data_IF_378310100829
#
_entry.id   IF_378310100829
#
_cell.length_a   1.000
_cell.length_b   1.000
_cell.length_c   1.000
_cell.angle_alpha   90.00
_cell.angle_beta   90.00
_cell.angle_gamma   90.00
#
_symmetry.space_group_name_H-M   'P 1'
#
loop_
_entity.id
_entity.type
_entity.pdbx_description
1 polymer ?
#
# COMPACT_ATOMS: atom_id res chain seq x y z
N UNK A 1 -32.94 -13.45 -9.59
CA UNK A 1 -32.19 -13.76 -8.23
C UNK A 1 -30.76 -13.64 -8.72
N UNK A 2 -30.25 -12.62 -8.23
CA UNK A 2 -28.57 -12.78 -8.26
C UNK A 2 -27.88 -13.93 -7.54
N UNK A 3 -27.20 -14.53 -9.29
CA UNK A 3 -26.46 -15.65 -8.47
C UNK A 3 -25.03 -14.85 -8.22
N UNK A 4 -25.01 -14.20 -6.55
CA UNK A 4 -23.25 -14.43 -6.42
C UNK A 4 -22.57 -15.25 -6.36
N UNK A 5 -21.37 -14.92 -6.71
CA UNK A 5 -20.50 -16.47 -6.03
C UNK A 5 -20.33 -17.76 -7.31
N UNK A 6 -19.19 -17.02 -8.51
CA UNK A 6 -18.75 -17.78 -8.87
C UNK A 6 -17.44 -18.76 -7.80
N UNK A 7 -17.62 -20.18 -7.84
CA UNK A 7 -17.02 -20.98 -6.65
C UNK A 7 -15.26 -20.74 -7.12
N UNK A 8 -14.91 -19.84 -6.38
CA UNK A 8 -12.89 -19.76 -6.55
C UNK A 8 -12.71 -18.47 -7.37
N UNK A 9 -13.65 -18.20 -8.37
CA UNK A 9 -13.50 -17.34 -8.90
C UNK A 9 -12.95 -15.81 -8.27
N UNK A 10 -13.00 -14.71 -9.45
CA UNK A 10 -12.93 -13.41 -8.99
C UNK A 10 -14.11 -12.84 -8.26
N UNK A 11 -15.15 -13.42 -8.93
CA UNK A 11 -16.65 -12.77 -8.21
C UNK A 11 -16.95 -13.60 -7.29
N UNK A 12 -16.18 -14.54 -6.73
CA UNK A 12 -16.84 -15.66 -5.91
C UNK A 12 -17.28 -14.87 -4.19
N UNK A 13 -17.78 -15.53 -3.17
CA UNK A 13 -18.15 -15.00 -2.41
C UNK A 13 -17.32 -14.58 -1.00
N UNK A 14 -16.30 -15.27 -0.97
CA UNK A 14 -14.71 -15.01 -0.19
C UNK A 14 -14.13 -13.96 -1.11
N UNK A 15 -13.99 -13.80 -2.30
CA UNK A 15 -13.44 -12.17 -2.99
C UNK A 15 -14.05 -10.88 -2.76
N UNK A 16 -15.70 -11.13 -2.83
CA UNK A 16 -16.48 -10.22 -2.20
C UNK A 16 -16.06 -9.62 -0.96
N UNK A 17 -16.48 -10.90 0.11
CA UNK A 17 -15.90 -10.72 1.50
C UNK A 17 -14.58 -10.01 1.70
N UNK A 18 -13.56 -10.53 1.39
CA UNK A 18 -12.08 -10.00 1.36
C UNK A 18 -11.89 -8.66 1.06
N UNK A 19 -12.80 -8.29 -0.02
CA UNK A 19 -12.96 -6.57 -0.99
C UNK A 19 -13.56 -5.71 0.04
N UNK A 20 -14.41 -6.33 0.60
CA UNK A 20 -15.74 -5.28 1.92
C UNK A 20 -14.90 -4.78 2.70
N UNK A 21 -14.09 -6.23 3.30
CA UNK A 21 -13.23 -5.91 4.66
C UNK A 21 -11.87 -4.87 4.43
N UNK A 22 -11.11 -5.22 2.93
CA UNK A 22 -10.20 -4.13 3.34
C UNK A 22 -11.03 -2.37 2.96
N UNK A 23 -11.72 -2.89 1.92
CA UNK A 23 -12.54 -0.97 2.00
C UNK A 23 -13.12 -0.54 3.47
N UNK A 24 -13.59 -1.60 4.40
CA UNK A 24 -13.70 -1.05 5.79
C UNK A 24 -12.88 -0.40 6.29
N UNK A 25 -10.95 -1.61 7.03
CA UNK A 25 -10.32 -1.25 6.83
C UNK A 25 -9.78 0.16 6.82
N UNK A 26 -9.53 0.48 4.96
CA UNK A 26 -8.99 1.44 4.69
C UNK A 26 -10.25 2.55 4.92
N UNK A 27 -11.38 3.06 5.27
CA UNK A 27 -12.03 3.72 5.51
C UNK A 27 -11.73 4.05 6.86
N UNK A 28 -12.16 3.33 7.80
CA UNK A 28 -11.70 3.50 9.45
C UNK A 28 -10.02 4.29 9.29
N UNK A 29 -9.34 3.42 8.82
CA UNK A 29 -7.89 3.95 8.99
C UNK A 29 -7.99 5.52 8.78
N UNK A 30 -8.92 5.99 7.79
CA UNK A 30 -8.63 7.27 7.12
C UNK A 30 -9.35 8.14 7.96
N UNK A 31 -10.37 7.82 8.61
CA UNK A 31 -11.60 8.32 9.40
C UNK A 31 -10.70 8.64 10.67
N UNK A 32 -9.91 7.97 11.08
CA UNK A 32 -9.06 8.24 12.15
C UNK A 32 -7.99 8.84 12.09
N UNK A 33 -7.34 9.01 10.73
CA UNK A 33 -6.58 10.61 10.07
C UNK A 33 -7.04 11.69 10.14
N UNK A 34 -8.02 11.64 9.70
CA UNK A 34 -9.28 12.94 9.56
C UNK A 34 -9.52 12.99 11.23
N UNK A 35 -9.97 12.48 12.06
CA UNK A 35 -10.52 12.26 13.56
C UNK A 35 -9.42 13.07 14.41
N UNK A 36 -7.86 12.50 14.15
CA UNK A 36 -6.97 12.59 14.67
C UNK A 36 -5.97 13.72 14.53
N UNK A 37 -5.98 14.27 13.53
CA UNK A 37 -5.57 15.05 12.79
C UNK A 37 -3.83 14.69 12.39
N UNK A 38 -3.44 13.76 12.34
CA UNK A 38 -2.06 12.95 12.82
C UNK A 38 -2.03 11.69 11.81
N UNK A 39 -0.65 11.31 11.51
CA UNK A 39 -0.38 10.22 11.07
C UNK A 39 -0.51 9.20 11.90
N UNK A 40 -0.95 7.84 11.85
CA UNK A 40 -0.51 6.72 12.89
C UNK A 40 0.86 6.69 12.80
N UNK A 41 1.25 6.26 14.36
CA UNK A 41 2.68 5.67 14.57
C UNK A 41 2.77 3.86 14.27
N UNK A 42 3.25 3.81 13.37
CA UNK A 42 3.50 2.59 12.69
C UNK A 42 4.45 1.05 13.41
N UNK A 43 3.98 0.42 13.94
CA UNK A 43 4.99 -0.54 14.82
C UNK A 43 6.07 -0.93 13.71
N UNK A 44 7.22 -1.04 14.28
CA UNK A 44 8.23 -1.49 13.44
C UNK A 44 8.36 -2.63 13.21
N UNK A 45 7.72 -3.87 14.43
CA UNK A 45 7.80 -5.11 14.14
C UNK A 45 6.58 -6.16 13.54
N UNK A 46 5.65 -5.50 13.29
CA UNK A 46 4.54 -5.61 12.44
C UNK A 46 3.81 -5.28 11.07
N UNK A 47 5.10 -3.72 11.34
CA UNK A 47 4.42 -2.97 9.25
C UNK A 47 5.22 -3.01 8.64
N UNK A 48 5.30 -4.19 7.34
CA UNK A 48 5.85 -4.30 5.89
C UNK A 48 7.28 -2.75 5.63
N UNK A 49 7.89 -2.87 5.26
CA UNK A 49 9.18 -1.39 4.72
C UNK A 49 9.05 -1.80 2.97
N UNK A 50 9.35 -0.62 2.66
CA UNK A 50 9.03 -0.89 0.73
C UNK A 50 10.84 0.26 1.03
N UNK A 51 11.17 -0.14 0.70
CA UNK A 51 13.08 0.00 0.26
C UNK A 51 12.96 0.40 -1.24
N UNK A 52 14.19 0.96 -2.08
CA UNK A 52 14.40 1.97 -3.10
C UNK A 52 13.01 1.82 -3.84
N UNK A 53 12.13 2.50 -3.64
CA UNK A 53 10.42 2.82 -3.46
C UNK A 53 10.66 4.14 -4.66
N UNK A 54 9.41 3.69 -5.69
CA UNK A 54 8.91 4.55 -6.79
C UNK A 54 7.43 4.62 -6.64
N UNK A 55 6.89 5.64 -7.44
CA UNK A 55 5.42 5.67 -7.11
C UNK A 55 5.28 5.01 -8.90
N UNK A 56 4.25 4.57 -9.10
CA UNK A 56 4.20 4.01 -10.64
C UNK A 56 2.64 4.01 -10.86
N UNK A 57 2.52 4.83 -11.82
CA UNK A 57 0.66 5.90 -12.13
C UNK A 57 0.60 5.14 -13.43
N UNK A 58 0.29 4.01 -13.74
CA UNK A 58 -0.10 3.76 -15.32
C UNK A 58 -1.98 3.74 -15.43
N UNK A 59 -2.68 3.01 -14.23
CA UNK A 59 -3.84 3.14 -14.28
C UNK A 59 -4.49 3.50 -12.67
N UNK A 60 -3.74 3.37 -11.51
CA UNK A 60 -3.73 4.11 -10.53
C UNK A 60 -2.53 3.81 -9.67
N UNK A 61 -2.06 4.37 -8.79
CA UNK A 61 -0.91 4.88 -8.36
C UNK A 61 -0.78 3.94 -7.30
N UNK A 62 0.45 3.12 -7.48
CA UNK A 62 0.83 2.41 -6.87
C UNK A 62 2.41 2.12 -6.12
N UNK A 63 2.88 1.58 -5.28
CA UNK A 63 4.57 2.09 -4.63
C UNK A 63 4.99 0.59 -4.88
N UNK A 64 5.77 0.99 -5.44
CA UNK A 64 6.72 -0.28 -5.66
C UNK A 64 8.19 -0.60 -5.37
N UNK A 65 8.85 -1.15 -4.98
CA UNK A 65 9.81 -1.12 -4.38
C UNK A 65 10.59 -2.89 -3.89
N UNK A 66 11.22 -3.22 -3.41
CA UNK A 66 11.55 -4.24 -2.57
C UNK A 66 11.04 -3.90 -1.43
N UNK A 67 9.52 -4.98 -0.75
CA UNK A 67 9.10 -4.85 0.06
C UNK A 67 9.43 -6.34 1.21
N UNK A 68 9.39 -5.91 2.31
CA UNK A 68 9.90 -6.66 3.52
C UNK A 68 9.04 -7.12 4.87
N UNK A 69 8.35 -7.78 4.55
CA UNK A 69 6.99 -8.39 5.61
C UNK A 69 8.06 -8.70 7.27
N UNK A 70 7.90 -8.41 8.09
CA UNK A 70 7.62 -8.60 9.35
C UNK A 70 8.04 -10.18 9.28
N UNK A 71 8.84 -10.33 11.04
CA UNK A 71 8.65 -11.93 10.87
C UNK A 71 9.04 -13.03 9.69
N UNK A 72 9.17 -12.73 8.30
CA UNK A 72 10.07 -13.19 7.48
C UNK A 72 11.20 -13.77 7.79
N UNK A 73 11.71 -14.54 8.06
CA UNK A 73 12.26 -15.72 8.55
C UNK A 73 14.00 -15.94 7.69
N UNK A 74 13.90 -15.22 7.14
CA UNK A 74 15.06 -15.04 5.65
C UNK A 74 15.31 -16.02 5.15
N UNK A 75 14.53 -17.28 4.96
CA UNK A 75 15.00 -18.16 4.08
C UNK A 75 14.57 -18.06 2.88
N UNK A 76 14.45 -16.73 2.44
CA UNK A 76 14.07 -15.79 0.67
C UNK A 76 15.30 -15.21 1.20
N UNK A 77 16.43 -14.54 2.01
CA UNK A 77 17.00 -13.76 1.80
C UNK A 77 17.87 -13.95 0.59
N UNK A 78 17.72 -15.07 0.03
CA UNK A 78 18.63 -15.44 -1.46
C UNK A 78 18.04 -14.35 -2.69
N UNK A 79 16.57 -14.22 -2.30
CA UNK A 79 15.37 -13.49 -3.03
C UNK A 79 14.88 -12.31 -3.37
N UNK A 80 15.89 -11.51 -2.45
CA UNK A 80 15.71 -10.02 -2.79
C UNK A 80 15.92 -9.16 -4.25
N UNK A 81 15.82 -10.17 -4.98
CA UNK A 81 15.95 -9.70 -6.77
C UNK A 81 14.76 -8.81 -7.83
N UNK A 82 13.34 -9.15 -6.83
CA UNK A 82 12.71 -8.17 -7.57
C UNK A 82 11.59 -7.59 -6.93
N UNK A 83 11.44 -6.15 -7.47
CA UNK A 83 10.74 -5.33 -6.76
C UNK A 83 9.10 -5.66 -6.97
N UNK A 84 8.34 -5.33 -5.55
CA UNK A 84 7.07 -5.71 -5.88
C UNK A 84 6.00 -4.51 -6.20
N UNK A 85 4.97 -4.76 -6.23
CA UNK A 85 4.08 -3.00 -6.06
C UNK A 85 2.82 -3.53 -5.10
N UNK A 86 2.41 -2.75 -4.39
CA UNK A 86 1.51 -2.75 -3.41
C UNK A 86 -0.05 -2.52 -4.08
N UNK A 87 -0.55 -2.26 -3.56
CA UNK A 87 -1.70 -2.70 -4.05
C UNK A 87 -2.00 -0.85 -4.05
N UNK A 88 -3.41 0.08 -4.36
CA UNK A 88 -3.59 1.23 -4.99
C UNK A 88 -3.02 1.51 -3.88
N UNK A 89 -2.74 2.86 -3.90
CA UNK A 89 -1.92 3.71 -2.87
C UNK A 89 -3.51 4.70 -2.76
N UNK A 90 -3.22 5.28 -1.26
CA UNK A 90 -4.73 6.08 -1.00
C UNK A 90 -3.77 7.28 -0.05
N UNK A 91 -2.86 7.07 0.36
CA UNK A 91 -2.14 7.89 1.34
C UNK A 91 -0.34 7.74 1.32
N UNK A 92 0.10 8.67 1.28
CA UNK A 92 1.50 9.09 1.42
C UNK A 92 1.89 10.21 2.03
N UNK A 93 2.97 9.76 2.88
CA UNK A 93 3.88 11.00 3.36
C UNK A 93 4.98 10.75 3.37
N UNK A 94 6.33 11.35 2.73
CA UNK A 94 7.23 11.29 2.38
C UNK A 94 8.27 11.62 4.08
N UNK A 95 7.54 12.77 4.41
CA UNK A 95 7.94 13.12 5.87
C UNK A 95 7.81 12.20 6.78
N UNK A 96 6.81 11.71 6.94
CA UNK A 96 6.54 10.81 8.28
C UNK A 96 6.95 9.63 7.87
N UNK A 97 7.42 9.06 6.42
CA UNK A 97 7.97 8.12 6.08
C UNK A 97 6.97 6.79 5.88
N UNK A 98 5.87 7.33 5.35
CA UNK A 98 4.40 5.62 5.71
C UNK A 98 3.86 5.89 4.10
N UNK A 99 3.19 5.21 3.92
CA UNK A 99 2.38 5.20 3.03
C UNK A 99 0.95 3.80 3.55
N UNK A 100 -0.32 4.07 2.96
CA UNK A 100 -1.42 3.48 2.76
C UNK A 100 -1.62 2.72 1.95
N UNK A 101 -1.98 1.76 1.42
CA UNK A 101 -2.34 1.44 0.01
C UNK A 101 -4.19 1.03 0.70
N UNK A 102 -4.60 0.08 -0.37
CA UNK A 102 -6.06 -0.44 -0.20
C UNK A 102 -6.02 -1.68 0.80
N UNK A 103 -5.23 -1.78 0.95
CA UNK A 103 -4.97 -2.77 1.95
C UNK A 103 -4.24 -3.02 3.30
N UNK A 104 -3.05 -2.50 3.55
CA UNK A 104 -2.53 -1.67 4.46
C UNK A 104 -1.50 -1.12 4.68
N UNK A 105 -1.11 -0.11 5.94
CA UNK A 105 0.27 0.21 6.51
C UNK A 105 1.57 -0.47 5.56
N UNK A 106 1.95 0.45 5.23
CA UNK A 106 3.92 0.72 4.87
C UNK A 106 4.00 1.70 5.94
N UNK A 107 5.63 1.38 6.02
CA UNK A 107 6.80 2.28 6.29
C UNK A 107 7.29 2.14 5.06
N UNK A 108 7.90 3.87 4.42
CA UNK A 108 8.62 3.90 3.60
C UNK A 108 10.10 4.01 3.94
N UNK A 109 11.09 3.54 2.90
CA UNK A 109 12.42 3.31 3.50
C UNK A 109 13.16 4.70 1.95
N UNK A 110 14.38 3.83 1.79
CA UNK A 110 14.74 5.04 0.92
C UNK A 110 14.54 4.67 -0.39
N UNK A 111 14.43 6.48 -1.05
CA UNK A 111 14.20 6.24 -2.13
C UNK A 111 14.83 5.43 -3.57
N UNK A 112 14.26 5.47 -4.62
CA UNK A 112 15.04 4.55 -5.72
C UNK A 112 15.82 5.98 -6.33
N UNK A 113 16.65 6.26 -7.29
CA UNK A 113 16.52 7.10 -8.14
C UNK A 113 16.08 8.31 -8.81
N UNK A 114 14.65 7.29 -9.20
CA UNK A 114 13.21 7.26 -9.57
C UNK A 114 12.64 8.51 -9.20
N UNK A 115 12.42 8.04 -7.64
CA UNK A 115 11.41 8.35 -6.95
C UNK A 115 11.23 9.64 -7.02
N UNK A 116 11.65 10.78 -6.90
CA UNK A 116 11.66 12.00 -6.66
C UNK A 116 10.33 12.37 -8.27
N UNK A 117 10.91 12.16 -9.17
CA UNK A 117 10.56 12.08 -10.46
C UNK A 117 8.92 11.75 -10.57
N UNK A 118 8.66 10.58 -9.83
CA UNK A 118 7.61 9.88 -9.90
C UNK A 118 6.82 10.41 -8.76
N UNK A 119 7.36 10.90 -8.02
CA UNK A 119 6.52 11.37 -6.61
C UNK A 119 6.00 12.69 -7.35
N UNK A 120 6.77 13.96 -8.21
CA UNK A 120 6.22 14.86 -8.84
C UNK A 120 5.06 14.59 -9.63
N UNK A 121 5.36 13.51 -10.47
CA UNK A 121 3.98 13.21 -11.79
C UNK A 121 2.85 12.86 -10.62
N UNK A 122 3.52 12.17 -9.81
CA UNK A 122 1.93 11.61 -8.82
C UNK A 122 1.16 12.74 -8.06
N UNK A 123 1.86 13.86 -7.48
CA UNK A 123 1.40 15.12 -6.68
C UNK A 123 1.06 16.32 -7.25
N UNK A 124 1.57 16.26 -8.94
CA UNK A 124 0.88 17.24 -10.09
C UNK A 124 -0.34 16.38 -10.52
N UNK A 125 -1.71 16.79 -9.64
CA UNK A 125 -2.85 17.12 -10.55
C UNK A 125 -3.58 17.21 -8.85
N UNK A 126 -3.84 18.29 -8.30
CA UNK A 126 -4.51 18.94 -7.23
C UNK A 126 -4.75 20.74 -7.53
N UNK A 127 -5.46 21.06 -8.59
CA UNK A 127 -5.36 22.49 -8.91
C UNK A 127 -6.13 23.01 -7.69
N UNK A 128 -5.37 23.73 -7.01
CA UNK A 128 -6.33 24.46 -5.93
C UNK A 128 -7.19 25.70 -6.83
#
# INVERSE_FOLDING_TARGET
>A
MLRIGENRANSSWASVARHANAVEHLAEDLRRVIDGRSLPQLDTNHTPVVEQWFIEKFIVPTLVGFITYPGDSGEHHGQRSSMSFTAPLHLFSLQQGIARSSQRWYRVGHPSPVAEDSLRRWSVDGEF
#
